data_IF_026536676856
#
_entry.id   IF_026536676856
#
_cell.length_a   1.000
_cell.length_b   1.000
_cell.length_c   1.000
_cell.angle_alpha   90.00
_cell.angle_beta   90.00
_cell.angle_gamma   90.00
#
_symmetry.space_group_name_H-M   'P 1'
#
loop_
_entity.id
_entity.type
_entity.pdbx_description
1 polymer ?
#
# COMPACT_ATOMS: atom_id res chain seq x y z
N UNK A 1 -26.43 -15.41 1.90
CA UNK A 1 -25.59 -14.84 1.02
C UNK A 1 -24.26 -13.96 1.68
N UNK A 2 -23.52 -14.13 1.28
CA UNK A 2 -22.16 -13.55 1.77
C UNK A 2 -21.94 -11.75 1.04
N UNK A 3 -22.85 -11.28 1.91
CA UNK A 3 -22.24 -9.75 1.22
C UNK A 3 -20.80 -9.03 0.65
N UNK A 4 -19.86 -9.71 0.77
CA UNK A 4 -18.42 -9.35 0.45
C UNK A 4 -18.44 -10.21 -1.26
N UNK A 5 -19.10 -11.30 -0.98
CA UNK A 5 -18.94 -11.85 -2.37
C UNK A 5 -19.59 -11.31 -3.54
N UNK A 6 -20.64 -10.84 -3.73
CA UNK A 6 -21.37 -9.80 -4.52
C UNK A 6 -20.65 -8.44 -4.78
N UNK A 7 -19.85 -8.22 -3.52
CA UNK A 7 -19.04 -6.91 -3.94
C UNK A 7 -17.55 -6.88 -4.71
N UNK A 8 -17.06 -8.31 -4.72
CA UNK A 8 -15.80 -8.41 -5.26
C UNK A 8 -16.08 -8.48 -6.94
N UNK A 9 -15.10 -7.87 -7.55
CA UNK A 9 -15.30 -7.94 -8.91
C UNK A 9 -14.48 -9.47 -9.74
N UNK A 10 -14.18 -10.03 -8.87
CA UNK A 10 -13.15 -11.27 -9.06
C UNK A 10 -13.63 -12.59 -8.35
N UNK A 11 -13.76 -13.47 -9.37
CA UNK A 11 -14.25 -14.95 -8.36
C UNK A 11 -12.95 -15.66 -8.02
N UNK A 12 -12.87 -15.31 -6.67
CA UNK A 12 -12.18 -16.42 -5.40
C UNK A 12 -12.15 -17.81 -5.15
N UNK A 13 -10.97 -18.17 -5.11
CA UNK A 13 -11.13 -19.10 -4.18
C UNK A 13 -10.95 -18.51 -3.17
N UNK A 14 -11.73 -19.86 -1.71
CA UNK A 14 -12.01 -19.12 -0.36
C UNK A 14 -11.29 -18.75 0.21
N UNK A 15 -10.19 -18.73 0.03
CA UNK A 15 -9.01 -18.55 1.42
C UNK A 15 -8.56 -17.22 0.59
N UNK A 16 -8.96 -16.63 -0.57
CA UNK A 16 -8.64 -15.17 -1.18
C UNK A 16 -10.10 -14.61 -0.84
N UNK A 17 -11.09 -14.91 -0.71
CA UNK A 17 -12.36 -14.61 -0.30
C UNK A 17 -12.26 -14.20 1.38
N UNK A 18 -11.74 -15.28 1.85
CA UNK A 18 -11.57 -14.99 3.44
C UNK A 18 -10.94 -13.32 3.92
N UNK A 19 -9.84 -13.75 3.18
CA UNK A 19 -8.59 -11.90 3.32
C UNK A 19 -9.84 -10.60 2.80
N UNK A 20 -10.38 -11.11 1.67
CA UNK A 20 -11.33 -9.70 1.47
C UNK A 20 -12.26 -9.45 2.22
N UNK A 21 -13.37 -10.52 3.18
CA UNK A 21 -13.79 -10.40 3.90
C UNK A 21 -13.18 -9.95 5.39
N UNK A 22 -12.40 -10.76 5.73
CA UNK A 22 -11.76 -10.65 6.70
C UNK A 22 -10.88 -8.52 6.86
N UNK A 23 -10.53 -8.21 5.81
CA UNK A 23 -10.24 -6.74 5.84
C UNK A 23 -11.76 -5.84 5.63
N UNK A 24 -12.71 -6.24 5.01
CA UNK A 24 -14.10 -5.52 5.65
C UNK A 24 -14.69 -5.73 7.08
N UNK A 25 -14.05 -6.87 7.90
CA UNK A 25 -14.59 -6.36 9.13
C UNK A 25 -13.61 -5.86 10.28
N UNK A 26 -12.33 -6.19 9.24
CA UNK A 26 -11.26 -4.52 10.20
C UNK A 26 -11.92 -3.61 9.99
N UNK A 27 -11.97 -3.23 8.78
CA UNK A 27 -12.49 -1.77 8.32
C UNK A 27 -14.17 -1.45 9.03
N UNK A 28 -14.81 -2.49 9.37
CA UNK A 28 -15.93 -1.88 10.36
C UNK A 28 -15.91 -2.45 11.89
N UNK A 29 -14.70 -2.76 12.62
CA UNK A 29 -14.05 -2.50 13.64
C UNK A 29 -13.41 -1.33 13.76
N UNK A 30 -13.13 -0.94 12.75
CA UNK A 30 -11.83 0.33 13.43
C UNK A 30 -13.11 1.62 12.59
N UNK A 31 -14.04 1.86 12.26
CA UNK A 31 -14.64 3.17 11.94
C UNK A 31 -15.94 3.50 13.05
N UNK A 32 -16.44 1.63 13.39
CA UNK A 32 -17.74 1.45 14.48
C UNK A 32 -17.68 1.04 15.46
N UNK A 33 -16.16 0.80 16.02
CA UNK A 33 -15.88 0.11 17.31
C UNK A 33 -16.58 -1.24 17.66
N UNK A 34 -17.28 -1.79 16.94
CA UNK A 34 -18.93 -2.84 16.56
C UNK A 34 -18.92 -3.40 15.91
N UNK A 35 -18.87 -5.17 15.50
CA UNK A 35 -19.57 -5.57 14.35
C UNK A 35 -21.12 -6.19 14.03
N UNK A 36 -21.81 -5.38 12.88
CA UNK A 36 -22.77 -5.66 12.84
C UNK A 36 -22.96 -5.86 11.39
N UNK A 37 -23.80 -6.64 10.66
CA UNK A 37 -24.55 -6.47 9.56
C UNK A 37 -24.50 -5.00 8.89
N UNK A 38 -25.44 -3.92 9.72
CA UNK A 38 -25.09 -2.44 9.81
C UNK A 38 -23.88 -1.85 9.31
N UNK A 39 -22.84 -2.03 9.92
CA UNK A 39 -21.85 -1.48 9.91
C UNK A 39 -20.87 -2.53 9.22
N UNK A 40 -21.18 -3.18 8.50
CA UNK A 40 -20.19 -4.20 7.30
C UNK A 40 -20.93 -3.53 5.73
N UNK A 41 -22.30 -3.61 6.05
CA UNK A 41 -22.84 -2.75 4.75
C UNK A 41 -22.26 -0.81 4.62
N UNK A 42 -22.63 -0.45 5.77
CA UNK A 42 -21.98 0.90 5.35
C UNK A 42 -20.32 1.09 5.14
N UNK A 43 -19.91 0.01 5.69
CA UNK A 43 -18.18 -0.14 5.10
C UNK A 43 -18.18 -0.48 4.21
N UNK A 44 -18.53 -1.36 3.33
CA UNK A 44 -19.07 -1.89 1.86
C UNK A 44 -18.84 -0.78 1.02
N UNK A 45 -20.40 0.22 1.65
CA UNK A 45 -20.93 1.29 0.78
C UNK A 45 -19.79 2.86 0.84
N UNK A 46 -19.73 3.16 1.91
CA UNK A 46 -18.81 4.06 1.99
C UNK A 46 -17.31 4.23 1.69
N UNK A 47 -16.52 3.18 2.06
CA UNK A 47 -15.30 2.71 1.32
C UNK A 47 -15.29 1.81 0.13
N UNK A 48 -16.32 1.81 -0.24
CA UNK A 48 -16.47 0.88 -1.97
C UNK A 48 -14.29 1.51 -2.57
N UNK A 49 -13.98 2.79 -2.50
CA UNK A 49 -12.73 2.86 -3.33
C UNK A 49 -11.70 1.76 -2.86
N UNK A 50 -11.38 1.67 -1.42
CA UNK A 50 -10.54 1.20 -0.76
C UNK A 50 -10.99 -0.21 -0.72
N UNK A 51 -12.03 -0.41 -0.86
CA UNK A 51 -12.65 -2.32 -1.05
C UNK A 51 -11.92 -2.60 -2.00
N UNK A 52 -12.29 -1.75 -3.18
CA UNK A 52 -12.42 -2.49 -4.43
C UNK A 52 -11.09 -2.07 -5.29
N UNK A 53 -9.82 -1.52 -3.91
CA UNK A 53 -8.53 -1.88 -4.45
C UNK A 53 -7.86 -2.76 -3.43
N UNK A 54 -7.91 -3.31 -2.64
CA UNK A 54 -8.22 -4.32 -2.14
C UNK A 54 -8.38 -5.74 -2.78
N UNK A 55 -9.75 -5.95 -3.46
CA UNK A 55 -10.22 -6.34 -3.99
C UNK A 55 -8.97 -7.07 -5.54
N UNK A 56 -8.76 -5.76 -6.32
CA UNK A 56 -7.41 -5.91 -6.95
C UNK A 56 -5.88 -6.48 -6.60
N UNK A 57 -5.67 -6.08 -4.85
CA UNK A 57 -4.57 -6.22 -4.83
C UNK A 57 -4.02 -8.13 -4.19
N UNK A 58 -6.07 -8.39 -3.74
CA UNK A 58 -5.97 -9.74 -4.07
C UNK A 58 -6.13 -10.61 -5.32
N UNK A 59 -6.34 -10.17 -6.41
CA UNK A 59 -6.65 -10.09 -7.73
C UNK A 59 -4.76 -10.92 -8.48
N UNK A 60 -4.05 -9.59 -7.93
CA UNK A 60 -2.74 -9.68 -8.58
C UNK A 60 -1.23 -10.19 -7.65
N UNK A 61 -2.03 -10.27 -6.53
CA UNK A 61 -0.90 -10.91 -5.56
C UNK A 61 -0.92 -12.40 -5.54
N UNK A 62 0.76 -13.28 -6.01
CA UNK A 62 1.10 -13.88 -6.35
C UNK A 62 1.27 -14.89 -4.73
N UNK A 63 0.57 -15.22 -4.01
CA UNK A 63 0.56 -15.51 -3.08
C UNK A 63 -0.09 -16.84 -3.10
N UNK A 64 0.71 -17.85 -2.21
CA UNK A 64 0.53 -19.32 -2.00
C UNK A 64 0.01 -18.74 -0.71
N UNK A 65 -1.46 -19.21 -0.55
CA UNK A 65 -2.41 -19.32 0.67
C UNK A 65 -2.25 -20.34 1.52
N UNK A 66 -1.01 -21.32 1.18
CA UNK A 66 -1.49 -22.92 1.86
C UNK A 66 -0.80 -22.48 3.05
N UNK A 67 -0.28 -21.36 3.74
CA UNK A 67 -0.34 -21.07 5.42
C UNK A 67 -1.24 -20.57 5.78
N UNK A 68 -2.44 -21.17 6.74
CA UNK A 68 -3.22 -20.70 8.26
C UNK A 68 -2.46 -19.17 8.56
N UNK A 69 -2.01 -18.51 7.89
CA UNK A 69 -1.07 -17.03 8.90
C UNK A 69 -2.16 -16.16 8.26
N UNK A 70 -2.59 -16.18 6.76
CA UNK A 70 -3.36 -15.11 6.13
C UNK A 70 -4.72 -14.64 6.86
N UNK A 71 -5.16 -16.26 8.02
CA UNK A 71 -6.78 -16.06 8.46
C UNK A 71 -6.63 -15.05 9.56
N UNK A 72 -7.56 -14.06 9.82
CA UNK A 72 -8.07 -13.41 11.02
C UNK A 72 -8.01 -14.37 12.41
N UNK A 73 -7.37 -14.18 13.15
CA UNK A 73 -7.08 -15.00 14.77
C UNK A 73 -7.81 -13.79 15.27
N UNK A 74 -9.02 -14.03 15.86
CA UNK A 74 -9.45 -13.14 16.93
C UNK A 74 -8.83 -12.73 18.42
N UNK A 75 -7.49 -13.38 18.44
CA UNK A 75 -6.41 -12.26 19.54
C UNK A 75 -6.05 -11.38 18.73
N UNK A 76 -5.76 -10.92 17.78
CA UNK A 76 -5.55 -9.90 17.10
C UNK A 76 -6.20 -8.40 17.05
N UNK A 77 -5.36 -7.38 17.84
CA UNK A 77 -6.56 -6.39 17.41
C UNK A 77 -6.53 -6.37 15.96
N UNK A 78 -7.93 -5.63 15.51
CA UNK A 78 -7.99 -5.36 13.75
C UNK A 78 -7.04 -4.35 13.42
N UNK A 79 -6.38 -3.45 14.25
CA UNK A 79 -5.71 -2.32 13.55
C UNK A 79 -4.47 -3.39 13.25
N UNK A 80 -3.95 -4.15 14.11
CA UNK A 80 -3.00 -4.51 14.02
C UNK A 80 -2.77 -5.87 12.85
N UNK A 81 -3.65 -6.26 12.37
CA UNK A 81 -4.25 -7.16 11.45
C UNK A 81 -4.14 -6.91 10.45
N UNK A 82 -5.01 -5.69 10.12
CA UNK A 82 -5.27 -4.83 8.84
C UNK A 82 -4.10 -4.22 8.00
N UNK A 83 -2.89 -3.57 8.97
CA UNK A 83 -1.57 -3.36 8.49
C UNK A 83 -0.95 -4.68 8.18
N UNK A 84 -0.83 -5.51 8.72
CA UNK A 84 0.06 -6.51 8.68
C UNK A 84 -0.37 -7.61 6.81
N UNK A 85 -1.47 -7.52 7.24
CA UNK A 85 -2.16 -7.85 5.66
C UNK A 85 -2.14 -7.03 4.80
N UNK A 86 -1.97 -5.98 4.83
CA UNK A 86 -1.69 -4.54 4.27
C UNK A 86 -0.33 -4.63 3.45
N UNK A 87 0.84 -4.83 4.48
CA UNK A 87 1.67 -5.31 4.31
C UNK A 87 2.30 -6.28 3.50
N UNK A 88 1.85 -7.47 3.93
CA UNK A 88 1.94 -8.63 3.08
C UNK A 88 1.14 -8.79 1.66
N UNK A 89 0.15 -8.19 1.63
CA UNK A 89 -0.19 -8.11 0.05
C UNK A 89 0.75 -7.23 -0.92
N UNK A 90 1.27 -5.95 -0.11
CA UNK A 90 1.82 -5.32 -0.98
C UNK A 90 3.44 -5.92 -1.54
N UNK A 91 3.56 -6.96 -0.18
CA UNK A 91 4.93 -7.64 -0.44
C UNK A 91 5.05 -8.99 -1.35
N UNK A 92 3.59 -9.01 -1.79
CA UNK A 92 3.61 -10.38 -2.87
C UNK A 92 2.99 -10.12 -4.21
N UNK A 93 3.07 -8.35 -4.71
CA UNK A 93 2.98 -7.76 -6.08
C UNK A 93 4.04 -8.03 -7.02
N UNK A 94 3.84 -8.97 -7.71
CA UNK A 94 4.78 -9.21 -8.94
C UNK A 94 4.82 -7.66 -9.71
N UNK A 95 6.25 -7.09 -9.30
CA UNK A 95 6.07 -5.58 -10.22
C UNK A 95 6.63 -5.94 -11.37
N UNK A 96 5.68 -6.10 -12.14
CA UNK A 96 5.51 -5.89 -13.57
C UNK A 96 5.22 -4.51 -14.37
N UNK A 97 6.04 -4.06 -15.29
CA UNK A 97 5.48 -2.59 -15.99
C UNK A 97 4.17 -2.49 -16.38
N UNK A 98 2.96 -3.81 -16.28
CA UNK A 98 1.19 -3.35 -16.14
C UNK A 98 0.95 -3.24 -14.75
N UNK A 99 1.47 -3.59 -14.05
CA UNK A 99 0.39 -3.89 -12.43
C UNK A 99 0.95 -2.83 -12.20
N UNK A 100 2.30 -1.94 -12.28
CA UNK A 100 2.96 -0.97 -11.62
C UNK A 100 2.11 0.37 -11.93
N UNK A 101 1.84 0.30 -13.22
CA UNK A 101 0.81 1.94 -14.27
C UNK A 101 -0.28 2.11 -13.45
N UNK A 102 -1.10 1.26 -13.13
CA UNK A 102 -2.51 0.92 -13.54
C UNK A 102 -3.11 1.36 -11.90
N UNK A 103 -2.82 1.08 -10.91
CA UNK A 103 -2.70 0.67 -9.70
C UNK A 103 -2.25 1.94 -8.41
N UNK A 104 -0.73 1.52 -7.96
CA UNK A 104 -0.23 1.94 -7.09
C UNK A 104 -0.07 3.55 -6.26
N UNK A 105 -0.09 4.80 -7.77
CA UNK A 105 0.26 5.73 -7.09
C UNK A 105 -1.48 6.29 -6.43
N UNK A 106 -2.33 6.24 -6.71
CA UNK A 106 -3.46 6.71 -6.28
C UNK A 106 -4.13 5.98 -5.00
N UNK A 107 -3.60 4.47 -5.24
CA UNK A 107 -4.52 3.62 -4.49
C UNK A 107 -4.09 3.29 -3.23
N UNK A 108 -2.76 3.77 -2.81
CA UNK A 108 -1.84 3.43 -1.74
C UNK A 108 -2.32 5.07 -0.62
N UNK A 109 -2.22 5.95 -1.39
CA UNK A 109 -2.91 7.16 -0.04
C UNK A 109 -3.80 7.00 -0.18
N UNK A 110 -5.05 6.39 -0.99
CA UNK A 110 -6.48 5.98 -0.11
C UNK A 110 -6.33 5.06 1.04
N UNK A 111 -5.68 4.19 0.72
CA UNK A 111 -5.51 3.14 2.16
C UNK A 111 -4.74 4.16 3.12
N UNK A 112 -3.21 4.90 2.85
CA UNK A 112 -2.34 5.60 3.95
C UNK A 112 -3.60 6.20 4.51
N UNK A 113 -4.50 7.04 3.84
CA UNK A 113 -5.43 8.31 4.69
C UNK A 113 -6.37 7.66 5.48
N UNK A 114 -7.09 6.77 5.48
CA UNK A 114 -8.07 5.67 6.06
C UNK A 114 -7.18 4.81 7.17
N UNK A 115 -5.60 4.69 7.10
CA UNK A 115 -5.20 4.04 8.32
C UNK A 115 -4.72 5.04 9.02
N UNK A 116 -4.30 6.63 8.44
CA UNK A 116 -3.79 7.15 9.48
C UNK A 116 -5.41 8.01 10.33
N UNK A 117 -6.65 8.15 9.64
CA UNK A 117 -7.25 8.42 10.52
C UNK A 117 -7.97 7.98 11.05
N UNK A 118 -8.07 6.12 11.23
CA UNK A 118 -8.69 5.45 11.95
C UNK A 118 -7.52 4.56 12.37
N UNK A 119 -6.44 4.84 12.57
CA UNK A 119 -5.37 4.32 13.91
C UNK A 119 -4.37 4.94 14.37
N UNK A 120 -4.55 6.54 14.30
CA UNK A 120 -3.62 7.34 14.92
C UNK A 120 -3.32 7.21 16.19
N UNK A 121 -4.26 6.87 17.54
CA UNK A 121 -3.99 7.15 18.64
C UNK A 121 -3.12 6.39 19.41
N UNK A 122 -3.21 5.25 18.98
CA UNK A 122 -2.52 4.22 19.75
C UNK A 122 -1.70 3.49 18.49
N UNK A 123 -1.51 3.82 17.39
CA UNK A 123 -0.10 2.83 16.32
C UNK A 123 0.49 3.46 15.77
N UNK A 124 1.47 4.54 16.01
CA UNK A 124 2.02 5.19 15.40
C UNK A 124 3.44 4.42 14.97
N UNK A 125 3.78 3.51 15.69
CA UNK A 125 4.71 2.79 14.67
C UNK A 125 4.40 1.71 13.88
N UNK A 126 2.84 1.32 13.88
CA UNK A 126 2.34 0.94 12.69
C UNK A 126 2.00 1.38 11.36
N UNK A 127 2.00 3.04 11.49
CA UNK A 127 1.83 3.94 10.78
C UNK A 127 3.25 3.95 9.89
N UNK A 128 4.10 4.28 10.61
CA UNK A 128 5.34 4.36 10.49
C UNK A 128 5.67 3.19 9.72
N UNK A 129 5.89 1.21 9.58
CA UNK A 129 5.61 0.67 8.64
C UNK A 129 4.97 0.93 7.75
N UNK A 130 3.88 0.90 7.66
CA UNK A 130 3.11 1.25 6.55
C UNK A 130 3.90 2.24 5.67
N UNK A 131 3.81 3.62 6.20
CA UNK A 131 4.76 4.78 5.26
C UNK A 131 5.98 4.42 4.02
N UNK A 132 6.77 3.53 5.43
CA UNK A 132 8.12 2.63 4.83
C UNK A 132 7.59 1.42 3.51
N UNK A 133 6.59 1.26 4.19
CA UNK A 133 6.07 0.04 2.85
C UNK A 133 5.88 0.71 1.32
N UNK A 134 5.01 2.02 1.77
CA UNK A 134 4.51 2.40 0.63
C UNK A 134 5.44 3.42 -0.32
N UNK A 135 6.08 3.77 0.83
CA UNK A 135 7.31 4.61 0.08
C UNK A 135 8.32 3.19 -1.15
N UNK A 136 8.62 2.21 -0.52
CA UNK A 136 9.23 1.17 -0.80
C UNK A 136 8.81 1.07 -2.07
N UNK A 137 7.33 0.51 -2.23
CA UNK A 137 6.66 0.17 -3.36
C UNK A 137 6.10 0.94 -4.60
N UNK A 138 6.34 2.43 -3.87
CA UNK A 138 5.86 3.74 -4.85
C UNK A 138 7.36 3.75 -5.97
N UNK A 139 8.78 3.85 -4.98
CA UNK A 139 9.88 3.52 -5.60
C UNK A 139 9.84 2.52 -6.76
N UNK A 140 9.94 1.00 -6.25
CA UNK A 140 10.29 0.05 -7.30
C UNK A 140 9.03 0.36 -8.23
N UNK A 141 8.08 0.40 -8.01
CA UNK A 141 7.10 1.01 -9.49
C UNK A 141 7.57 1.67 -10.25
N UNK A 142 8.29 3.15 -9.89
CA UNK A 142 8.92 3.95 -10.75
C UNK A 142 10.21 3.03 -11.40
N UNK A 143 10.67 2.85 -10.71
CA UNK A 143 11.66 2.05 -11.83
C UNK A 143 11.80 1.02 -12.60
N UNK A 144 10.00 -0.02 -11.70
CA UNK A 144 9.94 -0.47 -13.12
C UNK A 144 9.19 -0.01 -14.48
N UNK A 145 8.37 1.25 -14.19
CA UNK A 145 7.93 1.84 -15.03
C UNK A 145 9.14 2.53 -16.23
N UNK A 146 9.79 3.37 -15.71
CA UNK A 146 11.42 4.27 -16.40
C UNK A 146 11.91 3.53 -16.55
N UNK A 147 12.55 2.64 -15.81
CA UNK A 147 14.11 1.98 -16.06
C UNK A 147 14.12 0.48 -16.26
N UNK A 148 12.39 -0.19 -16.32
CA UNK A 148 13.11 -1.67 -16.53
C UNK A 148 13.46 -2.69 -15.77
N UNK A 149 13.38 -2.32 -14.25
CA UNK A 149 14.24 -3.06 -13.61
C UNK A 149 13.69 -2.26 -12.28
N UNK A 150 13.51 -3.34 -11.29
CA UNK A 150 13.23 -3.41 -9.70
C UNK A 150 14.65 -3.78 -8.92
N UNK A 151 15.93 -3.47 -9.92
CA UNK A 151 17.39 -4.07 -9.32
C UNK A 151 17.92 -3.12 -8.76
N UNK A 152 17.21 -1.88 -9.13
CA UNK A 152 18.14 -0.22 -8.66
C UNK A 152 17.89 -0.09 -7.07
N UNK A 153 16.92 -0.65 -6.69
CA UNK A 153 16.58 -0.64 -5.37
C UNK A 153 16.92 -1.24 -4.07
N UNK A 154 17.49 -2.72 -4.43
CA UNK A 154 18.44 -3.24 -3.28
C UNK A 154 18.97 -2.68 -2.25
N UNK A 155 19.50 -1.97 -3.09
CA UNK A 155 20.74 -0.89 -2.53
C UNK A 155 19.76 0.23 -1.51
N UNK A 156 18.74 0.58 -2.26
CA UNK A 156 18.05 2.17 -1.23
C UNK A 156 17.13 1.84 0.14
N UNK A 157 17.35 0.74 0.57
CA UNK A 157 16.34 -0.15 1.52
C UNK A 157 17.01 0.66 3.06
N UNK A 158 18.03 2.00 3.43
CA UNK A 158 17.81 2.57 4.51
C UNK A 158 17.52 4.09 4.13
N UNK A 159 17.09 4.18 2.47
CA UNK A 159 16.67 5.75 1.90
C UNK A 159 15.26 5.98 2.59
N UNK A 160 14.44 4.84 2.19
CA UNK A 160 12.88 4.64 2.60
C UNK A 160 12.47 4.17 4.61
N UNK A 161 13.60 4.79 4.99
CA UNK A 161 13.29 4.36 6.65
C UNK A 161 13.19 6.02 7.15
N UNK A 162 13.12 6.98 5.92
CA UNK A 162 13.21 8.18 6.70
C UNK A 162 12.86 9.27 5.76
N UNK A 163 11.93 10.24 5.97
CA UNK A 163 11.51 11.47 4.99
C UNK A 163 12.57 11.91 3.86
N UNK A 164 12.31 11.42 2.45
CA UNK A 164 13.24 11.64 1.82
C UNK A 164 12.71 12.86 1.10
N UNK A 165 12.49 14.26 1.15
CA UNK A 165 12.69 15.47 1.64
C UNK A 165 13.20 16.41 2.22
N UNK A 166 13.33 15.01 3.73
CA UNK A 166 14.60 15.33 4.55
C UNK A 166 15.94 14.94 4.92
N UNK A 167 16.21 14.23 3.34
CA UNK A 167 17.45 13.51 3.48
C UNK A 167 18.24 13.60 2.22
N UNK A 168 19.31 14.60 2.60
CA UNK A 168 19.55 14.90 1.14
C UNK A 168 20.54 13.78 0.53
N UNK A 169 21.32 12.95 1.32
CA UNK A 169 21.89 11.52 0.67
C UNK A 169 21.00 10.45 0.01
N UNK A 170 19.40 10.90 0.58
CA UNK A 170 18.74 9.73 -0.73
C UNK A 170 18.62 10.22 -2.20
N UNK A 171 18.51 11.93 -2.25
CA UNK A 171 18.32 12.76 -3.64
C UNK A 171 19.98 12.60 -4.16
N UNK A 172 21.24 12.28 -3.36
CA UNK A 172 22.26 12.42 -4.09
C UNK A 172 22.28 11.16 -4.84
N UNK A 173 22.43 10.16 -4.06
CA UNK A 173 22.23 8.55 -4.27
C UNK A 173 21.09 8.42 -5.62
N UNK A 174 20.24 8.74 -5.41
CA UNK A 174 19.08 8.87 -7.09
C UNK A 174 19.63 9.51 -8.15
N UNK A 175 20.82 10.30 -7.91
CA UNK A 175 21.26 11.02 -8.63
C UNK A 175 22.44 10.10 -9.12
N UNK A 176 23.73 9.64 -8.44
CA UNK A 176 24.62 9.06 -8.87
C UNK A 176 24.10 7.84 -9.29
N UNK A 177 23.52 7.31 -8.70
CA UNK A 177 22.62 5.60 -9.43
C UNK A 177 22.28 5.72 -10.73
N UNK A 178 21.47 7.44 -11.37
CA UNK A 178 21.16 7.66 -12.78
C UNK A 178 22.50 8.23 -13.70
N UNK A 179 23.11 8.34 -12.80
CA UNK A 179 25.10 9.10 -13.99
C UNK A 179 25.53 7.44 -14.34
N UNK A 180 25.65 6.88 -13.13
CA UNK A 180 26.03 5.45 -13.53
C UNK A 180 25.33 4.22 -14.17
N UNK A 181 23.87 4.56 -14.42
CA UNK A 181 23.04 3.83 -15.49
C UNK A 181 22.76 4.48 -16.66
N UNK A 182 23.60 4.68 -17.22
CA UNK A 182 23.77 5.36 -18.91
C UNK A 182 22.80 4.88 -19.82
N UNK A 183 21.94 3.77 -19.87
CA UNK A 183 21.28 3.07 -20.30
C UNK A 183 19.69 3.33 -20.73
N UNK A 184 19.38 3.56 -19.91
CA UNK A 184 18.14 4.54 -19.88
C UNK A 184 18.23 6.15 -20.49
N UNK A 185 17.17 6.78 -21.26
CA UNK A 185 17.59 7.91 -21.65
C UNK A 185 17.16 9.03 -21.23
N UNK A 186 17.39 10.02 -20.90
CA UNK A 186 18.01 11.13 -20.58
C UNK A 186 16.57 11.83 -20.31
N UNK A 187 15.29 11.64 -21.50
CA UNK A 187 14.19 11.71 -20.99
C UNK A 187 13.61 11.11 -19.77
N UNK A 188 13.42 9.43 -19.90
CA UNK A 188 13.01 8.48 -19.25
C UNK A 188 13.56 8.74 -17.56
N UNK A 189 14.55 9.28 -17.47
CA UNK A 189 15.08 9.75 -16.26
C UNK A 189 14.37 11.04 -15.54
N UNK A 190 14.11 11.89 -16.75
CA UNK A 190 13.32 12.85 -15.82
C UNK A 190 12.34 13.12 -15.78
N UNK A 191 11.29 11.93 -16.60
CA UNK A 191 10.16 11.35 -16.17
C UNK A 191 9.99 10.60 -14.66
N UNK A 192 11.31 9.94 -14.52
CA UNK A 192 11.00 9.02 -13.03
C UNK A 192 11.54 9.60 -12.01
N UNK A 193 12.40 11.17 -12.19
CA UNK A 193 12.37 12.18 -11.10
C UNK A 193 11.57 12.69 -10.82
N UNK A 194 10.68 13.26 -12.02
CA UNK A 194 9.06 13.91 -11.71
C UNK A 194 8.36 13.43 -11.17
N UNK A 195 8.58 11.88 -11.44
CA UNK A 195 6.80 10.79 -10.65
C UNK A 195 7.54 10.37 -9.38
N UNK A 196 9.12 10.50 -9.38
CA UNK A 196 9.58 10.29 -7.71
C UNK A 196 8.99 11.37 -6.80
N UNK A 197 9.37 12.50 -7.19
CA UNK A 197 9.05 13.92 -6.16
C UNK A 197 7.76 14.16 -6.55
N UNK A 198 6.58 13.82 -7.37
CA UNK A 198 5.36 13.32 -7.19
C UNK A 198 4.37 12.43 -6.23
N UNK A 199 5.66 11.15 -5.90
CA UNK A 199 4.74 10.26 -4.80
C UNK A 199 5.64 10.84 -3.78
N UNK A 200 6.35 10.85 -3.57
CA UNK A 200 7.06 11.74 -2.23
C UNK A 200 6.29 12.83 -1.98
N UNK A 201 6.22 13.80 -2.27
CA UNK A 201 4.92 14.47 -2.07
C UNK A 201 4.11 14.14 -1.60
N UNK A 202 2.78 13.06 -2.12
CA UNK A 202 1.94 12.88 -2.38
C UNK A 202 1.93 12.01 -0.18
N UNK A 203 2.93 11.18 -0.66
CA UNK A 203 3.38 10.30 0.66
C UNK A 203 3.65 10.64 2.02
N UNK A 204 4.52 12.05 1.62
CA UNK A 204 4.89 12.77 2.91
C UNK A 204 3.84 14.12 2.90
N UNK A 205 2.95 14.54 1.86
CA UNK A 205 1.99 15.09 2.23
C UNK A 205 1.07 14.78 3.01
N UNK A 206 0.19 13.23 3.10
CA UNK A 206 -0.22 12.90 4.01
C UNK A 206 0.02 12.53 5.75
N UNK A 207 1.43 12.80 5.68
CA UNK A 207 2.09 12.68 6.84
C UNK A 207 2.05 14.46 7.58
N UNK A 208 2.05 15.38 6.91
CA UNK A 208 2.07 16.53 7.17
C UNK A 208 0.48 17.01 7.70
N UNK A 209 -0.81 16.14 6.94
CA UNK A 209 -1.59 16.22 7.14
C UNK A 209 -2.68 15.87 8.71
N UNK A 210 -1.49 15.09 9.24
CA UNK A 210 -1.79 14.41 11.01
C UNK A 210 -1.91 15.56 11.57
N UNK A 211 -1.73 17.08 11.31
CA UNK A 211 -2.03 18.52 11.90
C UNK A 211 -3.19 19.20 11.90
N UNK A 212 -3.68 18.74 10.77
CA UNK A 212 -5.47 19.05 10.47
C UNK A 212 -6.13 18.00 11.16
N UNK A 213 -6.03 16.85 11.55
CA UNK A 213 -7.08 16.13 12.38
C UNK A 213 -6.54 16.04 13.53
N UNK A 214 -6.21 16.85 14.37
CA UNK A 214 -5.90 16.96 15.60
C UNK A 214 -6.88 17.87 16.03
#
# INVERSE_FOLDING_TARGET
MDLVQNFSKHKYAPAKQSILRDIVVCMALLLCGKLSIPTIEATLHCFRPIISHYDYLISVASMSLDSNESVRDDEHHPGQWFVDMTLFLWDSIPLTANVSQSVFPNSISIILDFMYKYLSDENDNLINKVLVSARNIEIKCLGVIHMKTDKFFNEMKHLTEQSFLRNEKTVTYIIESYLANQTASKEKYLLFVQDLLTAIKRVEGIEGDKDKYG
#
